data_IF_198003516934
#
_entry.id   IF_198003516934
#
_cell.length_a   1.000
_cell.length_b   1.000
_cell.length_c   1.000
_cell.angle_alpha   90.00
_cell.angle_beta   90.00
_cell.angle_gamma   90.00
#
_symmetry.space_group_name_H-M   'P 1'
#
loop_
_entity.id
_entity.type
_entity.pdbx_description
1 polymer ?
#
# COMPACT_ATOMS: atom_id res chain seq x y z
N UNK A 1 17.08 5.22 -26.40
CA UNK A 1 15.69 4.76 -26.80
C UNK A 1 16.62 3.24 -26.72
N UNK A 2 16.03 2.91 -25.80
CA UNK A 2 15.80 1.62 -25.28
C UNK A 2 14.20 0.81 -25.33
N UNK A 3 14.06 0.27 -27.00
CA UNK A 3 13.11 -0.41 -27.06
C UNK A 3 13.32 -1.66 -25.56
N UNK A 4 12.10 -1.48 -24.76
CA UNK A 4 12.08 -2.89 -23.80
C UNK A 4 11.53 -3.84 -24.74
N UNK A 5 11.58 -5.07 -25.71
CA UNK A 5 11.15 -6.09 -25.85
C UNK A 5 10.15 -6.90 -24.95
N UNK A 6 9.54 -6.74 -24.27
CA UNK A 6 8.68 -7.42 -23.70
C UNK A 6 8.53 -8.62 -23.85
N UNK A 7 8.92 -9.88 -23.74
CA UNK A 7 8.54 -11.36 -24.30
C UNK A 7 7.09 -11.37 -24.33
N UNK A 8 6.58 -11.74 -25.09
CA UNK A 8 5.33 -11.92 -24.99
C UNK A 8 5.26 -13.59 -24.11
N UNK A 9 4.52 -13.44 -23.52
CA UNK A 9 4.21 -15.13 -22.68
C UNK A 9 3.57 -15.86 -23.96
N UNK A 10 4.62 -17.12 -23.56
CA UNK A 10 4.19 -18.46 -24.22
C UNK A 10 2.60 -18.86 -24.17
N UNK A 11 1.75 -18.17 -24.83
CA UNK A 11 0.17 -18.09 -24.69
C UNK A 11 -0.32 -19.47 -24.72
N UNK A 12 0.51 -20.81 -25.64
CA UNK A 12 0.31 -22.01 -25.24
C UNK A 12 0.48 -22.90 -24.12
N UNK A 13 1.08 -22.79 -23.13
CA UNK A 13 1.84 -23.44 -22.42
C UNK A 13 0.71 -22.91 -20.79
N UNK A 14 0.75 -21.18 -21.41
CA UNK A 14 0.03 -20.66 -20.09
C UNK A 14 -1.71 -21.25 -19.81
N UNK A 15 -2.51 -21.11 -21.61
CA UNK A 15 -3.76 -22.08 -21.11
C UNK A 15 -3.73 -23.32 -21.04
N UNK A 16 -2.89 -24.19 -20.84
CA UNK A 16 -2.79 -25.40 -20.60
C UNK A 16 -2.58 -25.66 -19.01
N UNK A 17 -2.12 -24.48 -18.28
CA UNK A 17 -1.89 -24.65 -17.15
C UNK A 17 -3.27 -24.07 -16.36
N UNK A 18 -3.64 -22.82 -17.02
CA UNK A 18 -5.24 -22.27 -16.55
C UNK A 18 -5.73 -23.13 -16.68
N UNK A 19 -6.27 -23.87 -17.52
CA UNK A 19 -6.98 -25.05 -17.68
C UNK A 19 -6.81 -26.29 -15.78
N UNK A 20 -5.67 -26.65 -15.52
CA UNK A 20 -4.98 -27.68 -14.76
C UNK A 20 -5.51 -26.86 -13.47
N UNK A 21 -5.78 -25.94 -13.16
CA UNK A 21 -6.06 -25.36 -11.88
C UNK A 21 -7.20 -24.44 -12.13
N UNK A 22 -7.73 -23.96 -12.91
CA UNK A 22 -8.86 -23.57 -12.87
C UNK A 22 -10.14 -23.72 -11.79
N UNK A 23 -10.06 -24.94 -11.39
CA UNK A 23 -11.27 -25.33 -10.36
C UNK A 23 -10.25 -24.64 -8.80
N UNK A 24 -9.32 -24.45 -8.95
CA UNK A 24 -8.79 -24.17 -7.26
C UNK A 24 -9.11 -22.49 -7.25
N UNK A 25 -9.87 -23.11 -5.52
CA UNK A 25 -10.13 -21.27 -5.50
C UNK A 25 -9.55 -21.14 -3.80
N UNK A 26 -9.43 -20.31 -3.59
CA UNK A 26 -8.71 -19.30 -2.26
C UNK A 26 -9.83 -18.51 -1.76
N UNK A 27 -9.61 -18.12 -0.72
CA UNK A 27 -10.72 -17.29 -0.05
C UNK A 27 -9.49 -15.95 0.31
N UNK A 28 -10.30 -14.86 -0.42
CA UNK A 28 -9.36 -13.18 -0.79
C UNK A 28 -10.24 -12.03 -0.14
N UNK A 29 -9.47 -11.20 -0.16
CA UNK A 29 -9.93 -9.91 -0.41
C UNK A 29 -10.26 -9.29 -1.48
N UNK A 30 -10.99 -9.20 -2.33
CA UNK A 30 -11.49 -8.07 -3.24
C UNK A 30 -11.24 -6.81 -3.65
N UNK A 31 -10.37 -6.01 -3.95
CA UNK A 31 -10.22 -4.29 -4.38
C UNK A 31 -11.06 -3.98 -5.47
N UNK A 32 -11.41 -2.38 -5.20
CA UNK A 32 -11.91 -1.74 -6.04
C UNK A 32 -11.42 -1.95 -7.62
N UNK A 33 -10.14 -2.15 -7.62
CA UNK A 33 -9.54 -1.86 -9.19
C UNK A 33 -9.60 -3.48 -9.51
N UNK A 34 -10.25 -5.00 -8.80
CA UNK A 34 -10.32 -6.37 -9.26
C UNK A 34 -9.29 -6.93 -8.58
N UNK A 35 -7.98 -6.09 -8.33
CA UNK A 35 -7.07 -6.96 -7.66
C UNK A 35 -7.80 -7.91 -6.25
N UNK A 36 -7.01 -8.92 -6.25
CA UNK A 36 -7.18 -9.95 -4.93
C UNK A 36 -6.00 -9.95 -3.86
N UNK A 37 -6.23 -9.75 -3.00
CA UNK A 37 -5.14 -9.60 -1.58
C UNK A 37 -5.41 -11.21 -0.88
N UNK A 38 -4.87 -11.69 0.30
CA UNK A 38 -4.53 -12.46 0.79
C UNK A 38 -4.59 -12.16 2.11
N UNK A 39 -4.12 -11.29 2.55
CA UNK A 39 -4.44 -10.10 3.16
C UNK A 39 -5.01 -8.69 3.71
N UNK A 40 -5.82 -8.16 4.55
CA UNK A 40 -6.59 -7.23 4.69
C UNK A 40 -5.50 -6.09 5.83
N UNK A 41 -4.22 -6.11 5.21
CA UNK A 41 -3.41 -4.45 6.52
C UNK A 41 -4.05 -3.40 6.40
N UNK A 42 -4.37 -2.64 7.32
CA UNK A 42 -3.98 -1.13 7.63
C UNK A 42 -2.95 -0.76 8.02
N UNK A 43 -1.72 -0.26 6.50
CA UNK A 43 -0.61 0.41 6.51
C UNK A 43 -0.57 1.82 6.96
N UNK A 44 0.49 1.90 8.04
CA UNK A 44 1.21 3.17 8.28
C UNK A 44 2.63 3.18 7.41
N UNK A 45 2.01 4.67 6.38
CA UNK A 45 3.61 4.20 5.56
C UNK A 45 4.23 5.81 5.92
N UNK A 46 5.23 6.01 6.29
CA UNK A 46 6.13 6.94 6.25
C UNK A 46 6.88 6.90 4.57
N UNK A 47 6.37 8.34 4.50
CA UNK A 47 7.36 8.94 3.10
C UNK A 47 8.96 8.90 2.89
N UNK A 48 9.26 9.12 4.37
CA UNK A 48 10.74 9.18 3.97
C UNK A 48 11.30 8.36 5.66
N UNK A 49 12.87 8.69 5.90
CA UNK A 49 13.05 8.17 7.18
C UNK A 49 12.97 8.99 8.61
N UNK A 50 12.71 9.95 8.73
CA UNK A 50 12.67 10.76 9.77
C UNK A 50 10.67 10.43 9.94
N UNK A 51 10.10 10.51 9.23
CA UNK A 51 8.84 9.83 9.58
C UNK A 51 8.58 8.66 10.17
N UNK A 52 9.36 7.65 10.04
CA UNK A 52 9.07 5.87 10.42
C UNK A 52 9.28 6.25 12.27
N UNK A 53 9.24 7.36 13.31
CA UNK A 53 9.02 7.24 14.31
C UNK A 53 7.83 7.70 14.63
N UNK A 54 7.26 8.85 14.21
CA UNK A 54 5.53 8.94 14.17
C UNK A 54 4.45 7.49 13.69
N UNK A 55 5.15 6.67 12.49
CA UNK A 55 4.84 5.87 12.11
C UNK A 55 5.06 4.55 13.04
N UNK A 56 5.55 4.50 13.59
CA UNK A 56 5.81 3.09 14.55
C UNK A 56 5.15 3.54 15.60
N UNK A 57 5.40 5.01 16.40
CA UNK A 57 3.88 5.37 17.51
C UNK A 57 2.75 4.98 17.15
N UNK A 58 2.14 5.52 16.04
CA UNK A 58 0.88 5.24 15.42
C UNK A 58 0.58 3.63 15.78
N UNK A 59 1.30 2.73 15.10
CA UNK A 59 1.40 1.43 14.90
C UNK A 59 1.25 0.91 16.24
N UNK A 60 2.36 1.31 17.10
CA UNK A 60 1.94 0.95 18.96
C UNK A 60 1.07 1.69 19.42
N UNK A 61 0.36 2.42 18.99
CA UNK A 61 -0.97 3.21 19.70
C UNK A 61 -2.31 1.97 19.14
N UNK A 62 -2.54 1.94 17.91
CA UNK A 62 -3.46 1.24 17.01
C UNK A 62 -3.22 -0.44 16.85
N UNK A 63 -4.05 -1.09 17.67
CA UNK A 63 -3.22 -2.31 17.35
C UNK A 63 -4.19 -2.32 15.89
N UNK A 64 -3.64 -3.64 14.92
CA UNK A 64 -4.59 -3.95 13.56
C UNK A 64 -3.77 -3.17 12.75
N UNK A 65 -3.00 -2.54 13.05
CA UNK A 65 -1.96 -1.66 12.26
C UNK A 65 -0.57 -2.16 12.20
N UNK A 66 0.23 -1.91 10.90
CA UNK A 66 1.66 -1.94 10.43
C UNK A 66 2.32 -0.89 10.11
N UNK A 67 3.38 -0.72 10.58
CA UNK A 67 4.32 0.46 9.68
C UNK A 67 5.28 -0.61 9.04
N UNK A 68 6.06 0.26 8.30
CA UNK A 68 6.77 -0.06 7.23
C UNK A 68 8.00 0.66 7.07
N UNK A 69 8.54 0.88 8.32
CA UNK A 69 9.97 2.04 8.66
C UNK A 69 11.18 1.85 7.04
N UNK A 70 11.57 2.62 7.02
CA UNK A 70 12.95 2.64 5.79
C UNK A 70 13.38 3.84 6.10
N UNK A 71 14.85 3.61 5.11
CA UNK A 71 16.08 4.49 5.43
C UNK A 71 15.96 5.35 4.14
N UNK A 72 14.87 5.68 3.75
CA UNK A 72 15.03 6.25 2.04
C UNK A 72 14.00 7.91 2.22
N UNK A 73 14.21 8.76 1.43
CA UNK A 73 13.47 9.55 0.76
C UNK A 73 13.66 10.78 1.18
N UNK A 74 14.93 11.30 1.70
CA UNK A 74 16.03 12.44 1.94
C UNK A 74 16.75 12.84 1.03
N UNK A 75 17.67 12.17 0.33
CA UNK A 75 18.67 12.32 0.07
C UNK A 75 18.64 12.05 -1.48
N UNK A 76 17.38 11.68 -2.21
CA UNK A 76 16.90 11.37 -3.78
C UNK A 76 16.87 12.61 -4.44
N UNK A 77 17.01 12.54 -5.62
CA UNK A 77 16.91 13.69 -6.83
C UNK A 77 16.44 12.86 -7.89
N UNK A 78 15.89 13.52 -9.06
CA UNK A 78 15.40 13.33 -10.30
C UNK A 78 15.50 12.44 -9.94
N UNK A 79 15.53 11.09 -10.91
CA UNK A 79 15.06 9.45 -11.43
C UNK A 79 14.87 8.82 -10.13
N UNK A 80 15.73 9.09 -9.61
CA UNK A 80 15.73 8.27 -8.17
C UNK A 80 14.50 8.81 -6.97
N UNK A 81 14.44 9.82 -6.64
CA UNK A 81 13.14 10.29 -6.45
C UNK A 81 11.79 9.89 -7.00
N UNK A 82 11.89 9.88 -8.38
CA UNK A 82 11.05 9.31 -8.62
C UNK A 82 10.22 7.37 -9.02
N UNK A 83 11.70 7.21 -8.88
CA UNK A 83 11.77 5.48 -8.31
C UNK A 83 11.00 5.39 -6.83
N UNK A 84 11.55 6.24 -5.78
CA UNK A 84 10.93 6.76 -4.86
C UNK A 84 10.01 6.30 -4.60
N UNK A 85 8.81 7.26 -5.03
CA UNK A 85 7.41 7.88 -4.92
C UNK A 85 6.56 6.65 -5.44
N UNK A 86 7.32 5.28 -6.96
CA UNK A 86 6.55 4.87 -7.26
C UNK A 86 6.73 3.94 -6.27
N UNK A 87 7.60 3.81 -5.73
CA UNK A 87 7.90 2.52 -5.04
C UNK A 87 6.95 2.78 -3.29
N UNK A 88 6.91 3.93 -2.95
CA UNK A 88 5.66 4.38 -1.67
C UNK A 88 4.54 4.16 -2.24
N UNK A 89 4.00 4.40 -3.88
CA UNK A 89 3.00 4.11 -4.06
C UNK A 89 2.42 2.88 -4.16
N UNK A 90 3.26 2.11 -4.88
CA UNK A 90 3.02 0.51 -5.45
C UNK A 90 2.80 0.19 -3.80
N UNK A 91 3.67 0.22 -3.10
CA UNK A 91 3.65 -0.02 -1.59
C UNK A 91 2.09 0.04 -0.83
N UNK A 92 1.36 1.18 -0.95
CA UNK A 92 0.75 1.61 -0.34
C UNK A 92 -0.90 0.94 -1.52
N UNK A 93 -0.63 0.53 -2.52
CA UNK A 93 -1.47 -0.01 -3.86
C UNK A 93 -1.53 -1.59 -4.11
N UNK A 94 -0.76 -2.11 -3.00
CA UNK A 94 -0.85 -3.53 -2.77
C UNK A 94 -1.82 -3.98 -2.24
N UNK A 95 -2.43 -5.35 -2.98
CA UNK A 95 -3.99 -6.02 -2.89
C UNK A 95 -3.78 -6.48 -1.70
N UNK A 96 -2.86 -6.99 -0.91
CA UNK A 96 -2.71 -6.99 0.67
C UNK A 96 -3.36 -6.08 1.75
N UNK A 97 -3.28 -4.73 1.42
CA UNK A 97 -3.33 -3.23 2.18
C UNK A 97 -5.09 -2.97 1.99
N UNK A 98 -5.40 -3.25 2.97
CA UNK A 98 -6.74 -2.80 2.83
C UNK A 98 -7.15 -0.94 2.93
N UNK A 99 -6.26 -0.37 3.75
CA UNK A 99 -6.33 1.16 3.67
C UNK A 99 -4.79 1.82 4.16
N UNK A 100 -4.52 3.33 3.66
CA UNK A 100 -3.40 3.53 4.08
C UNK A 100 -3.35 4.74 4.67
N UNK A 101 -2.56 4.88 5.89
CA UNK A 101 -1.92 6.34 7.02
C UNK A 101 -0.80 6.98 6.42
N UNK A 102 -0.44 7.61 5.75
CA UNK A 102 0.77 8.22 4.77
C UNK A 102 0.75 9.33 5.73
N UNK A 103 2.10 9.12 6.44
CA UNK A 103 2.91 9.80 7.18
C UNK A 103 4.49 10.57 6.39
N UNK A 104 4.40 12.27 6.36
CA UNK A 104 5.84 12.77 5.84
C UNK A 104 5.78 13.91 6.73
N UNK A 105 7.18 14.39 6.69
CA UNK A 105 7.75 15.72 6.97
C UNK A 105 7.29 16.61 6.31
N UNK A 106 6.93 16.97 4.79
CA UNK A 106 6.83 17.55 3.82
C UNK A 106 5.35 17.39 3.31
N UNK A 107 4.72 18.08 3.22
CA UNK A 107 3.03 18.28 2.88
C UNK A 107 3.12 17.76 1.23
N UNK A 108 3.90 18.29 0.33
CA UNK A 108 4.23 18.29 -1.06
C UNK A 108 3.84 16.85 -1.69
N UNK A 109 4.93 16.02 -0.97
CA UNK A 109 5.73 14.74 -1.34
C UNK A 109 4.39 13.68 -0.90
N UNK A 110 4.11 14.26 0.81
CA UNK A 110 3.23 13.67 1.49
C UNK A 110 2.04 13.00 0.74
N UNK A 111 1.56 14.61 0.04
CA UNK A 111 0.15 14.36 -0.62
C UNK A 111 0.17 13.56 -1.95
N UNK A 112 1.93 13.86 -2.78
CA UNK A 112 1.85 13.06 -3.89
C UNK A 112 1.31 11.52 -3.41
N UNK A 113 2.59 10.87 -2.83
CA UNK A 113 2.32 9.72 -2.37
C UNK A 113 0.62 9.14 -1.90
N UNK A 114 0.24 10.09 -1.26
CA UNK A 114 -1.53 9.67 -0.86
C UNK A 114 -1.94 9.40 -2.24
N UNK A 115 -2.02 10.76 -2.69
CA UNK A 115 -3.42 10.80 -4.29
C UNK A 115 -2.90 9.55 -4.92
N UNK A 116 -1.54 9.24 -5.42
CA UNK A 116 -1.06 8.21 -6.25
C UNK A 116 -1.83 6.99 -5.69
N UNK A 117 -1.67 6.41 -4.19
CA UNK A 117 -2.21 5.32 -3.52
C UNK A 117 -3.90 5.87 -3.84
N UNK A 118 -4.72 6.93 -3.61
CA UNK A 118 -6.18 7.02 -3.96
C UNK A 118 -6.94 6.77 -4.89
N UNK A 119 -5.73 6.97 -6.20
CA UNK A 119 -5.93 6.33 -7.83
C UNK A 119 -6.26 4.89 -7.78
N UNK A 120 -5.64 4.18 -7.20
CA UNK A 120 -6.49 2.92 -6.96
C UNK A 120 -7.38 2.35 -6.28
N UNK A 121 -8.02 3.40 -5.71
CA UNK A 121 -9.31 2.86 -5.06
C UNK A 121 -9.31 2.66 -3.00
N UNK A 122 -8.14 2.86 -3.03
CA UNK A 122 -7.99 2.63 -1.32
C UNK A 122 -8.31 4.10 -0.73
N UNK A 123 -8.88 4.04 0.53
CA UNK A 123 -9.11 4.56 1.36
C UNK A 123 -7.59 5.26 2.08
N UNK A 124 -7.38 6.72 2.14
CA UNK A 124 -6.07 7.05 2.63
C UNK A 124 -6.05 8.22 3.45
N UNK A 125 -5.46 8.40 4.36
CA UNK A 125 -5.49 9.72 5.16
C UNK A 125 -3.97 9.70 4.95
N UNK A 126 -4.01 11.27 5.09
CA UNK A 126 -2.04 11.93 5.03
C UNK A 126 -2.21 13.05 6.58
N UNK A 127 -0.97 12.97 6.45
CA UNK A 127 -0.32 13.75 7.46
C UNK A 127 1.24 14.37 7.67
N UNK A 128 1.48 15.75 7.71
CA UNK A 128 2.76 15.79 7.64
C UNK A 128 2.42 16.39 9.10
N UNK A 129 4.12 16.53 8.99
CA UNK A 129 4.92 16.97 10.60
C UNK A 129 5.53 18.27 10.57
N UNK A 130 5.33 19.11 9.29
CA UNK A 130 5.91 19.80 9.00
C UNK A 130 4.61 20.90 9.45
N UNK A 131 4.93 22.54 10.63
CA UNK A 131 4.61 22.98 11.08
C UNK A 131 3.22 22.43 12.68
N UNK A 132 3.31 21.27 12.13
CA UNK A 132 1.98 20.47 13.15
C UNK A 132 2.93 19.88 14.57
N UNK A 133 3.89 19.76 14.47
CA UNK A 133 4.91 18.69 15.05
C UNK A 133 4.32 17.61 15.40
N UNK A 134 5.36 16.63 15.76
CA UNK A 134 5.34 15.32 16.03
C UNK A 134 4.16 14.48 17.08
N UNK A 135 3.63 15.35 18.05
CA UNK A 135 2.76 14.71 18.75
C UNK A 135 1.22 14.90 18.03
N UNK A 136 0.84 15.72 17.72
CA UNK A 136 -0.26 16.13 16.84
C UNK A 136 -0.45 15.46 16.19
N UNK A 137 0.61 15.30 14.84
CA UNK A 137 0.36 14.05 13.76
C UNK A 137 0.05 12.67 14.35
N UNK A 138 0.78 12.32 15.44
CA UNK A 138 0.69 10.85 15.95
C UNK A 138 -0.32 10.96 16.75
N UNK A 139 -1.04 11.71 17.23
CA UNK A 139 -2.66 11.93 17.54
C UNK A 139 -3.70 11.54 16.53
N UNK A 140 -3.75 12.88 15.68
CA UNK A 140 -4.72 12.67 14.50
C UNK A 140 -4.81 11.61 13.48
N UNK A 141 -3.46 10.95 13.20
CA UNK A 141 -2.96 9.57 12.59
C UNK A 141 -3.64 8.41 13.28
N UNK A 142 -3.43 8.58 14.81
CA UNK A 142 -4.05 7.65 15.38
C UNK A 142 -5.51 6.97 14.94
N UNK A 143 -6.08 8.26 15.40
CA UNK A 143 -7.68 8.16 15.33
C UNK A 143 -7.73 8.06 13.36
N UNK A 144 -7.33 8.18 12.49
CA UNK A 144 -7.50 7.65 11.24
C UNK A 144 -7.60 5.99 11.26
N UNK A 145 -6.42 5.74 11.57
CA UNK A 145 -5.84 4.44 11.60
C UNK A 145 -6.60 3.20 12.43
N UNK A 146 -7.15 3.95 13.57
CA UNK A 146 -8.28 3.32 14.04
C UNK A 146 -9.70 2.76 13.55
N UNK A 147 -10.11 4.31 12.83
CA UNK A 147 -11.15 4.49 11.98
C UNK A 147 -10.96 3.68 10.56
N UNK A 148 -9.55 3.09 10.32
CA UNK A 148 -9.42 1.89 8.92
C UNK A 148 -9.53 0.80 9.48
N UNK A 149 -8.52 0.65 10.82
CA UNK A 149 -9.01 -1.02 11.46
C UNK A 149 -10.54 -1.04 11.77
N UNK A 150 -11.49 -0.04 11.95
CA UNK A 150 -12.95 -0.81 12.31
C UNK A 150 -13.07 -0.97 10.99
N UNK A 151 -13.11 -0.33 9.84
CA UNK A 151 -13.85 -0.50 8.56
C UNK A 151 -13.17 -2.14 7.62
N UNK A 152 -12.03 -2.04 7.91
CA UNK A 152 -10.97 -3.31 7.77
C UNK A 152 -11.51 -4.95 8.42
N UNK A 153 -12.31 -4.53 9.09
CA UNK A 153 -12.94 -5.40 10.30
C UNK A 153 -14.21 -6.15 9.98
N UNK A 154 -14.97 -5.24 9.07
CA UNK A 154 -16.12 -5.51 8.49
C UNK A 154 -16.15 -6.25 7.43
N UNK A 155 -14.92 -5.80 6.47
CA UNK A 155 -14.42 -6.78 4.90
C UNK A 155 -14.65 -8.15 5.07
N UNK A 156 -15.29 -9.14 4.64
CA UNK A 156 -15.32 -10.48 4.39
C UNK A 156 -14.06 -10.69 3.19
N UNK A 157 -13.94 -12.06 3.78
CA UNK A 157 -13.36 -13.25 2.20
C UNK A 157 -14.15 -13.90 1.56
N UNK A 158 -14.43 -13.21 -0.11
CA UNK A 158 -14.51 -13.68 -1.15
C UNK A 158 -13.93 -14.82 -1.88
N UNK A 159 -14.61 -16.11 -2.37
CA UNK A 159 -13.88 -16.79 -3.23
C UNK A 159 -13.35 -16.43 -4.36
N UNK A 160 -11.98 -16.61 -4.69
CA UNK A 160 -11.45 -16.22 -5.26
C UNK A 160 -10.62 -17.12 -6.70
N UNK A 161 -10.57 -17.27 -7.53
CA UNK A 161 -9.76 -18.05 -8.62
C UNK A 161 -8.26 -17.69 -8.43
N UNK A 162 -7.85 -18.95 -8.37
CA UNK A 162 -6.48 -19.52 -7.86
C UNK A 162 -5.63 -18.43 -9.11
N UNK A 163 -6.07 -18.25 -10.60
CA UNK A 163 -5.37 -17.49 -11.58
C UNK A 163 -5.23 -15.71 -11.18
N UNK A 164 -6.27 -15.40 -10.19
CA UNK A 164 -6.41 -13.85 -9.43
C UNK A 164 -5.18 -13.75 -8.38
N UNK A 165 -4.36 -14.87 -7.63
CA UNK A 165 -3.22 -14.88 -7.27
C UNK A 165 -1.76 -14.39 -7.83
N UNK A 166 -1.56 -13.43 -7.12
CA UNK A 166 -0.04 -12.59 -7.57
C UNK A 166 1.14 -13.14 -6.31
N UNK A 167 2.20 -13.90 -7.38
CA UNK A 167 3.00 -14.30 -6.19
C UNK A 167 4.16 -13.57 -7.18
N UNK A 168 5.44 -12.43 -6.20
CA UNK A 168 6.45 -12.11 -6.85
C UNK A 168 7.99 -13.22 -5.96
#
# INVERSE_FOLDING_TARGET
MFTHIIAKPNAGKDRKMASKYSNITFKGFRRENGRVGVRNHVLILPVDDISNAACEAVANNVKGTMAIPHAYGRLQFGEDLEVHFRTMIGTGSNANVHSVVVIGIEPDWTKRIADGIRETGKEVAEFSIEQKGDFETIRAASWAAKDFVHKATEVQREECSISELWVS
#
